data_IF_424332983377
#
_entry.id   IF_424332983377
#
_cell.length_a   1.000
_cell.length_b   1.000
_cell.length_c   1.000
_cell.angle_alpha   90.00
_cell.angle_beta   90.00
_cell.angle_gamma   90.00
#
_symmetry.space_group_name_H-M   'P 1'
#
loop_
_entity.id
_entity.type
_entity.pdbx_description
1 polymer ?
#
# COMPACT_ATOMS: atom_id res chain seq x y z
N UNK A 1 -16.80 33.57 -16.69
CA UNK A 1 -15.05 33.61 -17.69
C UNK A 1 -14.26 32.64 -16.54
N UNK A 2 -14.75 31.36 -15.69
CA UNK A 2 -14.41 31.22 -14.98
C UNK A 2 -14.40 29.26 -15.31
N UNK A 3 -14.45 28.57 -16.12
CA UNK A 3 -14.36 27.22 -16.69
C UNK A 3 -13.38 26.24 -17.15
N UNK A 4 -12.16 27.07 -16.88
CA UNK A 4 -10.69 26.70 -18.24
C UNK A 4 -9.90 26.31 -17.40
N UNK A 5 -9.83 26.19 -15.84
CA UNK A 5 -8.79 25.86 -15.00
C UNK A 5 -9.01 24.23 -14.66
N UNK A 6 -10.54 23.55 -14.24
CA UNK A 6 -11.03 22.41 -14.49
C UNK A 6 -10.88 21.25 -15.09
N UNK A 7 -11.11 21.90 -16.88
CA UNK A 7 -11.30 21.73 -17.60
C UNK A 7 -9.79 20.98 -18.27
N UNK A 8 -8.50 21.81 -17.69
CA UNK A 8 -6.93 21.74 -18.47
C UNK A 8 -6.90 20.32 -17.21
N UNK A 9 -7.05 20.18 -16.34
CA UNK A 9 -6.52 19.22 -15.59
C UNK A 9 -7.10 17.74 -15.22
N UNK A 10 -7.91 17.45 -16.61
CA UNK A 10 -7.90 16.24 -16.41
C UNK A 10 -7.54 15.76 -18.29
N UNK A 11 -7.12 17.02 -19.18
CA UNK A 11 -7.02 17.07 -20.51
C UNK A 11 -6.89 15.60 -21.23
N UNK A 12 -6.02 14.88 -20.57
CA UNK A 12 -5.44 13.96 -21.60
C UNK A 12 -5.54 12.60 -21.28
N UNK A 13 -7.33 11.93 -21.38
CA UNK A 13 -7.95 10.86 -21.66
C UNK A 13 -9.19 11.08 -21.94
N UNK A 14 -9.44 10.64 -23.44
CA UNK A 14 -10.65 9.89 -23.51
C UNK A 14 -11.51 9.99 -22.90
N UNK A 15 -12.39 10.91 -23.63
CA UNK A 15 -14.17 11.22 -22.97
C UNK A 15 -14.63 9.95 -22.99
N UNK A 16 -15.14 9.24 -21.97
CA UNK A 16 -16.31 8.15 -22.71
C UNK A 16 -17.67 8.90 -22.49
N UNK A 17 -18.27 8.12 -23.75
CA UNK A 17 -19.75 8.25 -23.88
C UNK A 17 -20.45 7.69 -23.17
N UNK A 18 -21.61 8.61 -22.72
CA UNK A 18 -22.26 8.54 -21.43
C UNK A 18 -23.07 7.41 -21.43
N UNK A 19 -22.67 5.90 -20.67
CA UNK A 19 -23.64 4.73 -20.49
C UNK A 19 -22.42 3.69 -19.71
N UNK A 20 -21.60 4.11 -18.77
CA UNK A 20 -20.83 2.88 -18.45
C UNK A 20 -20.87 3.21 -16.84
N UNK A 21 -21.76 3.20 -16.11
CA UNK A 21 -22.45 3.17 -14.67
C UNK A 21 -21.17 2.29 -14.10
N UNK A 22 -20.44 2.45 -13.21
CA UNK A 22 -19.70 1.67 -12.33
C UNK A 22 -19.92 0.14 -11.99
N UNK A 23 -19.35 -0.58 -13.52
CA UNK A 23 -19.55 -2.14 -13.56
C UNK A 23 -17.69 -1.96 -13.22
N UNK A 24 -17.76 -2.74 -12.11
CA UNK A 24 -16.23 -3.10 -11.75
C UNK A 24 -16.17 -4.26 -13.15
N UNK A 25 -14.84 -3.78 -14.20
CA UNK A 25 -14.55 -4.74 -14.77
C UNK A 25 -14.16 -5.89 -14.21
N UNK A 26 -14.53 -7.23 -15.04
CA UNK A 26 -14.01 -8.34 -14.39
C UNK A 26 -12.59 -8.72 -14.32
N UNK A 27 -11.91 -7.86 -14.45
CA UNK A 27 -10.50 -8.30 -14.14
C UNK A 27 -10.43 -7.46 -12.81
N UNK A 28 -10.50 -6.45 -12.52
CA UNK A 28 -10.85 -5.45 -11.26
C UNK A 28 -11.19 -6.59 -10.35
N UNK A 29 -12.48 -7.61 -10.18
CA UNK A 29 -12.26 -8.19 -9.38
C UNK A 29 -11.48 -9.55 -9.24
N UNK A 30 -11.00 -10.13 -9.91
CA UNK A 30 -9.86 -10.77 -10.22
C UNK A 30 -8.28 -10.44 -9.07
N UNK A 31 -8.41 -9.42 -9.38
CA UNK A 31 -7.15 -8.28 -8.50
C UNK A 31 -7.64 -8.01 -7.12
N UNK A 32 -8.57 -7.54 -6.92
CA UNK A 32 -9.49 -7.31 -6.00
C UNK A 32 -9.36 -8.92 -5.08
N UNK A 33 -9.83 -9.94 -5.45
CA UNK A 33 -9.63 -11.21 -5.01
C UNK A 33 -8.45 -11.89 -4.49
N UNK A 34 -7.48 -11.64 -5.44
CA UNK A 34 -6.11 -11.48 -5.57
C UNK A 34 -5.44 -10.65 -4.07
N UNK A 35 -6.05 -9.29 -4.23
CA UNK A 35 -5.50 -8.52 -2.96
C UNK A 35 -6.20 -9.47 -1.82
N UNK A 36 -7.30 -9.31 -1.66
CA UNK A 36 -8.24 -9.75 -0.45
C UNK A 36 -7.77 -11.61 0.15
N UNK A 37 -7.15 -12.39 -0.82
CA UNK A 37 -6.55 -13.89 -0.43
C UNK A 37 -5.32 -13.11 0.14
N UNK A 38 -4.31 -12.47 -0.65
CA UNK A 38 -2.89 -12.15 0.04
C UNK A 38 -3.36 -11.68 1.42
N UNK A 39 -3.86 -10.66 2.10
CA UNK A 39 -4.31 -10.15 3.07
C UNK A 39 -4.74 -11.15 4.10
N UNK A 40 -5.38 -11.94 3.62
CA UNK A 40 -6.25 -13.10 4.45
C UNK A 40 -5.17 -13.97 4.92
N UNK A 41 -4.00 -14.57 3.75
CA UNK A 41 -2.99 -15.47 3.45
C UNK A 41 -2.09 -14.82 4.50
N UNK A 42 -1.64 -13.50 4.82
CA UNK A 42 -0.54 -13.06 4.89
C UNK A 42 -1.34 -12.72 6.72
N UNK A 43 -1.97 -12.26 7.03
CA UNK A 43 -3.18 -12.41 8.73
C UNK A 43 -2.88 -14.12 9.03
N UNK A 44 -3.29 -14.77 8.19
CA UNK A 44 -3.45 -16.02 8.80
C UNK A 44 -1.80 -16.61 8.92
N UNK A 45 -1.00 -16.09 8.65
CA UNK A 45 0.47 -16.35 8.93
C UNK A 45 1.02 -15.43 9.91
N UNK A 46 0.50 -14.55 10.20
CA UNK A 46 1.01 -13.56 11.52
C UNK A 46 0.60 -14.14 12.64
N UNK A 47 -0.84 -15.11 12.44
CA UNK A 47 -1.14 -15.78 13.73
C UNK A 47 -0.32 -16.92 14.15
N UNK A 48 1.39 -17.33 13.45
CA UNK A 48 1.80 -17.88 13.51
C UNK A 48 2.88 -17.21 14.28
N UNK A 49 3.18 -16.32 13.70
CA UNK A 49 3.97 -15.05 14.48
C UNK A 49 3.61 -14.77 15.80
N UNK A 50 2.15 -14.97 16.08
CA UNK A 50 2.06 -14.39 17.50
C UNK A 50 2.39 -15.38 18.65
N UNK A 51 2.71 -17.10 18.23
CA UNK A 51 2.77 -18.01 18.95
C UNK A 51 4.44 -17.68 19.31
N UNK A 52 5.04 -17.60 18.12
CA UNK A 52 6.16 -17.31 18.02
C UNK A 52 7.16 -15.83 19.07
N UNK A 53 6.62 -14.99 19.23
CA UNK A 53 6.78 -13.90 19.64
C UNK A 53 8.01 -14.15 21.25
N UNK A 54 8.85 -13.65 21.23
CA UNK A 54 10.02 -13.63 22.50
C UNK A 54 9.24 -13.11 23.74
N UNK A 55 8.40 -13.37 24.06
CA UNK A 55 8.05 -12.73 25.30
C UNK A 55 9.26 -12.48 26.70
N UNK A 56 9.86 -13.26 27.10
CA UNK A 56 10.89 -13.00 27.50
C UNK A 56 12.28 -12.44 27.75
N UNK A 57 12.15 -11.71 26.05
CA UNK A 57 13.22 -10.97 25.50
C UNK A 57 12.40 -9.04 25.87
N UNK A 58 13.44 -8.38 26.54
CA UNK A 58 13.54 -6.81 25.95
C UNK A 58 13.43 -6.49 25.09
N UNK A 59 12.65 -5.15 24.50
CA UNK A 59 12.40 -4.35 23.08
C UNK A 59 13.87 -4.07 22.69
N UNK A 60 14.89 -4.80 21.54
CA UNK A 60 15.57 -4.60 20.91
C UNK A 60 16.17 -3.19 20.93
N UNK A 61 17.45 -2.70 21.03
CA UNK A 61 17.64 -1.42 20.76
C UNK A 61 17.44 -1.03 19.41
N UNK A 62 16.62 0.16 19.59
CA UNK A 62 16.45 1.06 17.95
C UNK A 62 16.71 2.56 18.28
N UNK A 63 17.47 2.94 16.81
CA UNK A 63 18.19 4.38 16.66
C UNK A 63 16.92 5.35 17.29
N UNK A 64 15.52 4.72 16.48
CA UNK A 64 14.34 6.29 16.32
C UNK A 64 13.67 6.01 17.91
N UNK A 65 14.47 4.75 18.53
CA UNK A 65 13.31 4.75 19.99
C UNK A 65 14.00 5.54 20.66
N UNK A 66 15.24 5.64 20.43
CA UNK A 66 16.26 6.43 21.32
C UNK A 66 16.21 8.21 20.87
N UNK A 67 15.89 8.41 19.71
CA UNK A 67 15.68 9.79 18.91
C UNK A 67 14.52 10.21 19.51
N UNK A 68 13.28 9.24 19.63
CA UNK A 68 12.12 9.88 19.58
C UNK A 68 11.85 9.19 21.05
N UNK A 69 11.03 10.44 21.86
CA UNK A 69 10.39 10.12 22.62
C UNK A 69 8.83 9.43 22.80
N UNK A 70 8.82 8.27 23.57
CA UNK A 70 7.68 7.57 23.52
C UNK A 70 6.11 8.41 23.59
N UNK A 71 5.39 8.28 23.01
CA UNK A 71 4.10 9.01 22.90
C UNK A 71 3.15 8.56 24.49
N UNK A 72 3.14 9.51 25.69
CA UNK A 72 1.88 9.06 26.38
C UNK A 72 1.15 8.43 26.08
N UNK A 73 0.49 7.17 27.03
CA UNK A 73 -0.70 6.73 26.30
C UNK A 73 -0.93 5.69 25.43
N UNK A 74 0.37 5.44 24.89
CA UNK A 74 1.03 4.36 23.82
C UNK A 74 0.80 2.93 24.71
N UNK A 75 0.67 3.05 25.44
CA UNK A 75 0.60 1.71 26.37
C UNK A 75 -0.85 0.83 26.79
N UNK A 76 -1.75 2.42 26.81
CA UNK A 76 -3.32 2.03 27.17
C UNK A 76 -3.46 0.74 26.75
N UNK A 77 -4.36 -0.14 27.81
CA UNK A 77 -4.89 -1.71 27.19
C UNK A 77 -5.86 -1.31 26.55
N UNK A 78 -6.17 -2.84 25.37
CA UNK A 78 -7.31 -2.58 24.94
C UNK A 78 -8.65 -2.89 25.01
N UNK A 79 -8.61 -2.68 26.60
CA UNK A 79 -10.09 -1.65 27.04
C UNK A 79 -10.63 -0.86 27.26
N UNK A 80 -9.61 0.24 26.47
CA UNK A 80 -10.23 1.66 25.88
C UNK A 80 -10.54 1.69 24.90
N UNK A 81 -11.65 1.99 24.44
CA UNK A 81 -12.79 1.73 22.89
C UNK A 81 -11.79 2.82 22.08
N UNK A 82 -10.91 3.81 22.59
CA UNK A 82 -10.34 4.40 21.75
C UNK A 82 -8.46 4.60 22.29
N UNK A 83 -7.87 4.28 21.77
CA UNK A 83 -6.21 4.45 22.35
C UNK A 83 -5.93 5.54 21.34
N UNK A 84 -5.90 6.99 22.06
CA UNK A 84 -5.82 8.35 21.40
C UNK A 84 -4.49 8.32 20.38
N UNK A 85 -3.34 7.28 20.39
CA UNK A 85 -2.38 7.03 19.37
C UNK A 85 -2.60 6.16 18.36
N UNK A 86 -3.72 5.14 18.36
CA UNK A 86 -3.77 4.48 17.20
C UNK A 86 -4.99 5.39 16.41
N UNK A 87 -5.44 6.12 16.85
CA UNK A 87 -6.99 7.61 16.40
C UNK A 87 -6.10 8.26 15.30
N UNK A 88 -4.81 8.60 15.94
CA UNK A 88 -4.21 9.68 14.99
C UNK A 88 -3.67 8.35 13.85
N UNK A 89 -3.04 7.20 13.93
CA UNK A 89 -3.14 6.35 12.34
C UNK A 89 -4.18 6.42 11.53
N UNK A 90 -5.15 6.22 12.49
CA UNK A 90 -6.61 5.63 11.84
C UNK A 90 -6.99 6.97 11.09
N UNK A 91 -6.90 8.53 11.33
CA UNK A 91 -6.74 9.71 10.67
C UNK A 91 -5.93 9.89 9.57
N UNK A 92 -4.54 9.51 10.02
CA UNK A 92 -3.98 10.11 8.99
C UNK A 92 -4.01 8.38 7.51
N UNK A 93 -4.50 7.65 7.79
CA UNK A 93 -4.80 6.14 7.02
C UNK A 93 -6.09 6.76 6.11
N UNK A 94 -6.75 7.01 6.71
CA UNK A 94 -8.15 7.33 6.65
C UNK A 94 -7.76 9.26 5.47
N UNK A 95 -6.85 9.80 5.92
CA UNK A 95 -6.90 11.21 5.07
C UNK A 95 -6.01 10.75 3.50
N UNK A 96 -5.03 9.65 3.85
CA UNK A 96 -4.44 8.75 2.54
C UNK A 96 -5.67 8.63 1.66
N UNK A 97 -6.94 7.85 2.18
CA UNK A 97 -7.73 6.95 1.31
C UNK A 97 -9.15 7.95 1.11
N UNK A 98 -9.53 9.18 1.62
CA UNK A 98 -10.11 9.95 1.09
C UNK A 98 -9.53 10.67 0.19
N UNK A 99 -8.60 11.34 0.41
CA UNK A 99 -7.42 11.90 -0.85
C UNK A 99 -7.63 10.94 -2.26
N UNK A 100 -7.59 9.33 -1.90
CA UNK A 100 -7.24 8.60 -2.89
C UNK A 100 -9.10 8.39 -3.52
N UNK A 101 -10.02 8.62 -2.90
CA UNK A 101 -11.38 8.24 -3.21
C UNK A 101 -11.87 9.71 -3.99
N UNK A 102 -11.75 10.75 -2.98
CA UNK A 102 -11.42 12.26 -3.70
C UNK A 102 -11.06 12.41 -5.25
N UNK A 103 -9.88 11.76 -5.57
CA UNK A 103 -8.82 11.86 -6.80
C UNK A 103 -9.80 10.73 -8.04
N UNK A 104 -10.01 9.72 -7.04
CA UNK A 104 -11.01 8.95 -8.02
C UNK A 104 -11.93 9.17 -8.25
N UNK A 105 -13.20 10.04 -7.79
CA UNK A 105 -14.43 10.64 -8.34
C UNK A 105 -13.94 12.01 -9.36
N UNK A 106 -12.58 12.57 -8.94
CA UNK A 106 -12.61 13.76 -10.16
C UNK A 106 -12.10 13.24 -10.88
N UNK A 107 -10.87 12.52 -10.99
CA UNK A 107 -10.44 12.29 -12.57
C UNK A 107 -10.42 11.01 -13.23
N UNK A 108 -11.52 10.15 -12.71
CA UNK A 108 -12.28 8.75 -12.70
C UNK A 108 -11.42 7.64 -13.40
N UNK A 109 -9.98 7.51 -12.82
CA UNK A 109 -8.83 6.94 -13.49
C UNK A 109 -8.88 5.27 -12.95
N UNK A 110 -8.74 4.56 -14.42
CA UNK A 110 -8.73 3.13 -14.37
C UNK A 110 -7.51 2.20 -13.89
N UNK A 111 -6.87 2.87 -12.79
CA UNK A 111 -5.05 2.34 -12.47
C UNK A 111 -5.46 1.83 -11.02
N UNK A 112 -6.33 1.58 -10.26
CA UNK A 112 -7.01 1.55 -9.08
C UNK A 112 -6.01 -0.71 -8.75
N UNK A 113 -6.76 -1.00 -10.25
CA UNK A 113 -5.62 -2.55 -10.60
C UNK A 113 -4.16 -2.58 -10.30
N UNK A 114 -3.35 -1.47 -10.50
CA UNK A 114 -1.82 -1.28 -10.28
C UNK A 114 -1.77 -1.23 -9.06
N UNK A 115 -2.81 -0.20 -8.05
CA UNK A 115 -2.35 -0.15 -6.72
C UNK A 115 -2.87 -1.37 -6.04
N UNK A 116 -3.95 -2.31 -6.30
CA UNK A 116 -4.29 -3.68 -5.48
C UNK A 116 -3.12 -4.55 -5.96
N UNK A 117 -2.83 -4.79 -6.98
CA UNK A 117 -1.89 -5.74 -7.14
C UNK A 117 -0.75 -5.59 -6.56
N UNK A 118 0.25 -4.39 -6.67
CA UNK A 118 1.47 -4.25 -6.35
C UNK A 118 1.11 -4.64 -4.50
N UNK A 119 0.17 -4.01 -3.74
CA UNK A 119 -0.48 -4.18 -2.40
C UNK A 119 -0.31 -5.75 -1.93
N UNK A 120 -0.87 -6.54 -2.95
CA UNK A 120 -1.23 -7.88 -2.56
C UNK A 120 0.41 -8.40 -2.74
N UNK A 121 1.06 -7.82 -3.83
CA UNK A 121 3.05 -8.51 -3.66
C UNK A 121 3.35 -8.11 -2.27
N UNK A 122 3.47 -6.84 -2.20
CA UNK A 122 3.75 -6.42 -0.71
C UNK A 122 3.92 -7.31 0.55
N UNK A 123 2.07 -7.38 0.57
CA UNK A 123 1.10 -8.51 1.70
C UNK A 123 2.19 -9.68 1.56
N UNK A 124 2.04 -10.55 0.41
CA UNK A 124 2.95 -11.64 -0.29
C UNK A 124 4.74 -12.04 0.52
N UNK A 125 5.14 -10.53 0.25
CA UNK A 125 6.58 -10.68 0.61
C UNK A 125 6.61 -10.63 2.13
N UNK A 126 5.93 -9.82 2.66
CA UNK A 126 5.55 -9.66 4.38
C UNK A 126 5.13 -10.66 4.80
N UNK A 127 4.55 -11.91 4.04
CA UNK A 127 3.87 -13.36 4.53
C UNK A 127 4.99 -14.25 4.78
N UNK A 128 6.58 -13.56 4.04
CA UNK A 128 7.36 -14.68 4.00
C UNK A 128 8.58 -13.47 5.37
N UNK A 129 8.81 -12.54 5.47
CA UNK A 129 9.59 -11.84 6.52
C UNK A 129 8.94 -11.97 8.12
N UNK A 130 7.66 -12.04 8.08
CA UNK A 130 6.98 -12.26 9.27
C UNK A 130 7.19 -14.04 10.10
N UNK A 131 7.33 -14.69 9.22
CA UNK A 131 7.46 -15.85 10.19
C UNK A 131 9.21 -16.32 10.04
N UNK A 132 9.61 -15.80 9.35
CA UNK A 132 11.05 -16.10 8.92
C UNK A 132 11.98 -15.57 10.43
N UNK A 133 11.80 -14.42 10.76
CA UNK A 133 12.20 -13.61 12.53
C UNK A 133 11.30 -12.93 13.28
N UNK A 134 10.88 -14.17 14.30
CA UNK A 134 10.24 -13.43 15.37
C UNK A 134 10.66 -12.59 16.45
N UNK A 135 10.50 -11.07 15.99
CA UNK A 135 10.85 -9.99 17.05
C UNK A 135 10.07 -10.26 18.23
N UNK A 136 10.77 -9.81 19.22
CA UNK A 136 10.50 -9.09 20.95
C UNK A 136 9.43 -8.08 20.47
N UNK A 137 8.37 -7.71 21.13
CA UNK A 137 7.80 -6.89 21.29
C UNK A 137 8.28 -5.69 21.60
N UNK A 138 7.93 -4.08 20.99
CA UNK A 138 9.00 -3.32 21.02
C UNK A 138 8.31 -1.95 22.36
N UNK A 139 7.97 -2.86 22.94
CA UNK A 139 7.25 -2.21 24.44
C UNK A 139 7.40 -3.20 25.57
N UNK A 140 7.58 -2.55 27.03
CA UNK A 140 7.78 -3.53 28.02
C UNK A 140 6.30 -3.44 28.51
N UNK A 141 5.33 -2.80 28.33
CA UNK A 141 4.04 -3.55 29.02
C UNK A 141 2.89 -2.92 27.70
N UNK A 142 2.11 -3.71 27.51
CA UNK A 142 0.88 -3.50 26.39
C UNK A 142 0.11 -5.23 26.52
N UNK A 143 -0.64 -4.88 25.60
CA UNK A 143 -1.55 -6.21 25.51
C UNK A 143 -0.96 -7.31 24.85
N UNK A 144 0.40 -7.08 24.01
CA UNK A 144 0.96 -8.62 23.59
C UNK A 144 1.76 -9.16 24.69
N UNK A 145 2.27 -8.28 26.10
CA UNK A 145 2.78 -8.81 26.82
C UNK A 145 1.64 -9.31 28.14
N UNK A 146 0.73 -8.42 28.24
CA UNK A 146 -0.56 -8.77 29.25
C UNK A 146 -1.91 -9.06 29.33
N UNK A 147 -2.08 -9.47 28.00
CA UNK A 147 -2.96 -10.28 27.40
C UNK A 147 -3.14 -11.64 26.02
N UNK A 148 -1.35 -12.21 26.51
CA UNK A 148 -1.25 -13.30 25.75
C UNK A 148 -1.79 -14.22 26.07
N UNK A 149 -2.72 -15.08 24.93
CA UNK A 149 -3.37 -16.07 25.32
C UNK A 149 -3.19 -16.91 24.08
N UNK A 150 -3.28 -18.38 23.84
CA UNK A 150 -3.23 -19.46 22.95
C UNK A 150 -4.25 -18.94 22.38
N UNK A 151 -3.86 -18.99 20.80
CA UNK A 151 -4.79 -19.01 19.97
C UNK A 151 -6.11 -19.95 20.04
N UNK A 152 -7.33 -19.93 20.13
CA UNK A 152 -8.22 -21.01 19.44
C UNK A 152 -8.54 -21.53 18.42
N UNK A 153 -8.52 -20.14 17.40
CA UNK A 153 -9.01 -20.53 16.31
C UNK A 153 -8.25 -19.64 15.17
N UNK A 154 -7.13 -19.80 14.56
CA UNK A 154 -6.12 -19.46 14.07
C UNK A 154 -6.99 -19.05 12.59
N UNK A 155 -7.71 -19.38 12.30
CA UNK A 155 -8.57 -19.36 10.62
C UNK A 155 -10.15 -17.91 11.22
N UNK A 156 -10.20 -18.03 12.17
CA UNK A 156 -11.06 -17.06 12.45
C UNK A 156 -10.63 -16.18 12.57
N UNK A 157 -9.29 -15.53 13.85
CA UNK A 157 -8.48 -15.63 14.01
C UNK A 157 -7.73 -14.29 12.84
N UNK A 158 -6.95 -14.58 12.11
CA UNK A 158 -6.22 -14.35 10.85
C UNK A 158 -7.56 -13.65 10.18
N UNK A 159 -8.75 -13.81 9.97
CA UNK A 159 -10.02 -12.97 8.88
C UNK A 159 -10.32 -12.03 9.83
N UNK A 160 -10.39 -12.45 11.57
CA UNK A 160 -10.43 -10.79 12.36
C UNK A 160 -9.67 -10.13 11.96
N UNK A 161 -8.35 -10.52 11.66
CA UNK A 161 -7.13 -9.67 11.58
C UNK A 161 -7.65 -8.80 9.94
N UNK A 162 -7.69 -9.99 9.00
CA UNK A 162 -8.34 -9.24 8.12
C UNK A 162 -9.25 -8.40 8.05
N UNK A 163 -10.37 -8.40 8.02
CA UNK A 163 -11.26 -7.48 8.16
C UNK A 163 -11.01 -6.46 9.38
N UNK A 164 -10.35 -6.17 10.34
CA UNK A 164 -9.95 -5.10 11.21
C UNK A 164 -9.09 -4.39 10.26
N UNK A 165 -8.50 -4.63 9.53
CA UNK A 165 -7.54 -4.31 8.06
C UNK A 165 -6.29 -3.44 9.31
N UNK A 166 -5.71 -4.24 10.23
CA UNK A 166 -4.45 -3.57 10.94
C UNK A 166 -5.19 -2.49 12.39
N UNK A 167 -6.29 -1.95 12.24
CA UNK A 167 -6.44 -1.46 13.29
C UNK A 167 -6.83 -2.42 14.45
N UNK A 168 -5.97 -2.13 15.54
CA UNK A 168 -6.47 -2.91 16.84
C UNK A 168 -7.84 -3.00 17.79
N UNK A 169 -8.67 -2.09 17.79
CA UNK A 169 -9.48 -1.22 18.32
C UNK A 169 -10.59 -2.49 17.81
N UNK A 170 -10.53 -3.11 16.73
CA UNK A 170 -11.57 -3.91 16.21
C UNK A 170 -10.82 -5.73 16.61
N UNK A 171 -9.77 -5.86 17.08
CA UNK A 171 -9.71 -6.83 17.61
C UNK A 171 -9.61 -7.37 18.74
N UNK A 172 -10.25 -8.76 19.00
CA UNK A 172 -10.45 -9.65 20.53
C UNK A 172 -8.99 -9.98 21.04
N UNK A 173 -8.38 -10.32 20.29
CA UNK A 173 -7.06 -10.85 20.12
C UNK A 173 -5.98 -9.75 19.54
N UNK A 174 -5.25 -9.36 20.41
CA UNK A 174 -4.20 -8.66 19.93
C UNK A 174 -3.48 -9.15 18.99
N UNK A 175 -2.92 -8.28 17.86
CA UNK A 175 -2.39 -8.87 16.98
C UNK A 175 -0.61 -8.53 17.22
N UNK A 176 0.10 -9.90 18.03
CA UNK A 176 1.55 -9.33 17.79
C UNK A 176 2.20 -10.16 16.71
N UNK A 177 3.56 -10.05 17.28
CA UNK A 177 4.59 -10.81 16.58
C UNK A 177 4.54 -10.25 14.65
N UNK A 178 4.12 -9.60 14.31
CA UNK A 178 3.80 -8.87 13.47
C UNK A 178 4.92 -7.35 13.08
N UNK A 179 6.39 -7.81 13.76
CA UNK A 179 7.21 -7.14 13.73
C UNK A 179 8.38 -6.48 12.55
N UNK A 180 8.57 -7.29 11.64
CA UNK A 180 9.17 -7.20 10.39
C UNK A 180 8.62 -6.73 9.05
N UNK A 181 8.96 -5.46 8.86
CA UNK A 181 7.87 -5.20 7.25
C UNK A 181 6.58 -4.38 7.79
N UNK A 182 6.81 -3.39 8.12
CA UNK A 182 5.15 -2.59 8.68
C UNK A 182 3.91 -2.47 7.85
N UNK A 183 3.01 -2.64 7.79
CA UNK A 183 1.95 -2.86 7.67
C UNK A 183 1.18 -1.69 7.43
N UNK A 184 1.11 -0.84 8.20
CA UNK A 184 0.44 0.54 8.23
C UNK A 184 1.35 1.51 7.61
N UNK A 185 2.93 1.53 7.34
CA UNK A 185 3.98 2.25 6.35
C UNK A 185 3.28 1.52 5.24
N UNK A 186 3.26 0.25 4.92
CA UNK A 186 3.35 0.03 3.34
C UNK A 186 2.12 0.64 2.73
N UNK A 187 0.75 0.16 3.52
CA UNK A 187 0.06 1.07 3.07
C UNK A 187 -0.13 2.33 2.63
N UNK A 188 0.45 3.04 3.97
CA UNK A 188 0.25 4.52 3.37
C UNK A 188 1.03 5.19 2.44
N UNK A 189 2.76 4.50 2.29
CA UNK A 189 3.55 4.69 1.42
C UNK A 189 2.95 4.57 -0.14
N UNK A 190 2.64 3.19 -0.36
CA UNK A 190 1.54 2.69 -1.61
C UNK A 190 0.82 3.51 -2.06
N UNK A 191 -0.37 4.06 -1.21
CA UNK A 191 -0.91 4.54 -1.80
C UNK A 191 -0.55 6.56 -1.79
N UNK A 192 0.20 7.21 -1.23
CA UNK A 192 1.19 7.90 -1.14
C UNK A 192 2.05 7.56 -2.55
N UNK A 193 2.51 7.42 -3.19
CA UNK A 193 3.16 6.82 -4.30
C UNK A 193 2.49 6.67 -5.73
N UNK A 194 0.71 6.14 -5.24
CA UNK A 194 -0.51 6.01 -6.26
C UNK A 194 -0.81 7.50 -6.18
N UNK A 195 -0.95 7.86 -5.66
CA UNK A 195 -1.17 9.61 -5.38
C UNK A 195 -0.15 10.25 -6.13
N UNK A 196 0.98 9.95 -6.10
CA UNK A 196 2.22 10.85 -6.57
C UNK A 196 2.28 10.67 -8.06
N UNK A 197 2.00 9.62 -8.37
CA UNK A 197 1.84 9.03 -10.15
C UNK A 197 0.55 9.45 -11.02
N UNK A 198 -0.52 9.55 -10.19
CA UNK A 198 -1.93 9.93 -10.76
C UNK A 198 -2.79 10.48 -10.20
N UNK A 199 -2.76 11.38 -9.49
CA UNK A 199 -3.50 12.47 -9.06
C UNK A 199 -3.02 13.80 -9.31
N UNK A 200 -3.83 14.18 -10.09
CA UNK A 200 -3.65 15.30 -10.85
C UNK A 200 -3.61 16.54 -10.37
N UNK A 201 -4.51 16.52 -9.13
CA UNK A 201 -3.84 17.76 -7.82
C UNK A 201 -2.49 17.58 -7.38
N UNK A 202 -2.15 17.11 -7.68
CA UNK A 202 -0.47 16.60 -6.88
C UNK A 202 0.65 17.94 -8.19
N UNK A 203 -0.58 18.76 -8.86
CA UNK A 203 0.67 19.08 -10.00
C UNK A 203 2.21 19.91 -8.93
N UNK A 204 1.32 20.60 -8.20
CA UNK A 204 2.01 21.73 -7.68
C UNK A 204 3.30 21.01 -6.32
N UNK A 205 4.20 21.76 -6.81
CA UNK A 205 5.53 20.82 -5.83
C UNK A 205 5.23 21.22 -4.19
N UNK A 206 4.11 21.72 -3.80
CA UNK A 206 4.07 22.08 -2.53
C UNK A 206 3.16 21.20 -2.38
N UNK A 207 2.39 20.68 -3.05
CA UNK A 207 0.96 19.91 -3.25
C UNK A 207 2.04 18.52 -2.57
N UNK A 208 2.85 18.14 -3.47
CA UNK A 208 3.67 17.27 -3.41
C UNK A 208 4.30 16.97 -2.11
N UNK A 209 5.31 18.07 -1.45
CA UNK A 209 6.08 18.68 -0.44
C UNK A 209 4.47 18.00 1.13
N UNK A 210 3.81 18.36 0.51
CA UNK A 210 2.60 18.47 2.07
C UNK A 210 2.41 16.77 1.89
N UNK A 211 2.14 15.87 0.75
CA UNK A 211 1.57 14.42 0.76
C UNK A 211 3.03 13.88 1.85
N UNK A 212 4.16 14.40 1.02
CA UNK A 212 5.72 13.77 1.97
C UNK A 212 5.61 13.63 3.63
N UNK A 213 5.14 14.97 3.86
CA UNK A 213 5.29 15.42 5.14
C UNK A 213 4.01 14.54 6.16
N UNK A 214 2.65 14.49 5.48
CA UNK A 214 1.80 13.73 6.30
C UNK A 214 2.37 12.48 6.48
N UNK A 215 2.63 11.79 5.32
CA UNK A 215 3.43 10.50 5.19
C UNK A 215 4.53 10.39 6.68
N UNK A 216 5.55 11.33 6.55
CA UNK A 216 6.67 11.70 7.63
C UNK A 216 6.18 11.38 9.27
N UNK A 217 4.82 12.17 9.27
CA UNK A 217 4.57 12.70 10.72
C UNK A 217 4.07 11.06 10.79
N UNK A 218 3.12 9.98 9.82
CA UNK A 218 2.71 9.20 10.18
C UNK A 218 3.44 7.74 10.24
N UNK A 219 4.90 7.99 9.88
CA UNK A 219 5.78 7.05 10.02
C UNK A 219 6.38 7.29 11.31
N UNK A 220 7.08 8.85 11.59
CA UNK A 220 7.30 8.95 13.14
C UNK A 220 6.40 8.48 14.00
N UNK A 221 5.20 9.04 13.88
CA UNK A 221 4.12 8.30 14.74
C UNK A 221 4.03 7.05 15.16
N UNK A 222 4.20 6.00 13.86
CA UNK A 222 4.55 5.10 14.53
C UNK A 222 5.61 4.02 14.89
N UNK A 223 6.46 5.29 15.04
CA UNK A 223 7.91 5.12 15.82
C UNK A 223 7.94 5.36 17.14
N UNK A 224 6.78 6.72 17.64
CA UNK A 224 7.03 7.43 18.49
C UNK A 224 6.17 6.52 19.27
N UNK A 225 4.50 5.82 19.06
CA UNK A 225 3.91 4.83 19.65
C UNK A 225 4.65 3.50 19.97
N UNK A 226 5.85 3.11 19.62
CA UNK A 226 6.13 2.00 19.66
C UNK A 226 5.43 0.58 19.10
N UNK A 227 4.66 0.81 17.92
CA UNK A 227 3.76 -0.10 17.26
C UNK A 227 4.84 -0.99 16.47
N UNK A 228 5.86 -0.14 15.79
CA UNK A 228 6.81 -1.07 15.17
C UNK A 228 8.45 -0.58 15.44
N UNK A 229 9.09 -1.54 15.18
CA UNK A 229 10.62 -0.80 15.09
C UNK A 229 10.60 -0.14 13.88
N UNK A 230 11.80 0.89 13.91
CA UNK A 230 12.56 1.84 12.69
C UNK A 230 12.41 1.48 11.79
N UNK A 231 13.18 0.16 11.69
CA UNK A 231 13.92 -0.81 10.73
C UNK A 231 12.81 -1.20 10.08
N UNK A 232 11.58 -1.75 10.71
CA UNK A 232 10.19 -2.08 10.08
C UNK A 232 9.25 -0.36 9.25
N UNK A 233 9.73 0.64 9.25
CA UNK A 233 9.03 1.62 8.84
C UNK A 233 10.22 1.68 7.73
N UNK A 234 11.49 1.35 7.96
CA UNK A 234 12.87 1.97 6.63
C UNK A 234 12.61 0.45 5.72
N UNK A 235 12.17 -0.48 6.08
CA UNK A 235 11.92 -1.96 5.68
C UNK A 235 10.68 -1.36 4.21
N UNK A 236 9.89 -0.93 5.14
CA UNK A 236 8.71 -0.88 4.26
C UNK A 236 8.07 0.37 3.24
N UNK A 237 8.92 1.71 3.67
CA UNK A 237 9.55 2.47 2.46
C UNK A 237 10.50 1.93 1.58
N UNK A 238 11.42 1.28 1.82
CA UNK A 238 12.17 0.88 0.54
C UNK A 238 11.75 -0.41 -0.26
N UNK A 239 10.88 -1.21 0.03
CA UNK A 239 10.18 -2.36 -0.13
C UNK A 239 9.38 -2.15 -1.35
N UNK A 240 7.85 -0.98 -0.75
CA UNK A 240 6.90 -0.83 -1.04
C UNK A 240 7.20 0.60 -2.47
N UNK A 241 8.65 1.32 -2.14
CA UNK A 241 9.12 2.17 -3.55
C UNK A 241 9.84 1.27 -4.48
N UNK A 242 10.68 0.03 -4.18
CA UNK A 242 11.37 -0.78 -5.41
C UNK A 242 10.06 -1.73 -5.82
N UNK A 243 9.39 -2.29 -5.17
CA UNK A 243 7.78 -3.13 -6.27
C UNK A 243 7.48 -2.43 -6.41
N UNK A 244 6.96 -0.69 -6.25
CA UNK A 244 6.10 0.15 -7.14
C UNK A 244 7.21 0.68 -8.10
N UNK A 245 8.11 0.73 -8.12
CA UNK A 245 9.57 1.19 -9.40
C UNK A 245 8.88 -0.09 -10.34
N UNK A 246 9.43 -0.89 -9.92
CA UNK A 246 9.85 -2.28 -10.58
C UNK A 246 8.71 -2.73 -11.53
N UNK A 247 7.35 -2.92 -11.09
CA UNK A 247 6.11 -2.33 -11.38
C UNK A 247 5.78 -1.81 -12.64
N UNK A 248 5.96 -0.55 -12.54
CA UNK A 248 5.90 0.07 -13.53
C UNK A 248 6.79 0.02 -14.81
N UNK A 249 8.16 -0.14 -14.41
CA UNK A 249 9.15 -0.01 -15.06
C UNK A 249 9.28 -1.73 -15.95
N UNK A 250 8.80 -2.41 -15.61
CA UNK A 250 8.11 -4.12 -15.94
C UNK A 250 7.44 -3.54 -16.97
N UNK A 251 6.14 -3.33 -16.49
CA UNK A 251 5.02 -3.15 -17.63
C UNK A 251 5.53 -2.19 -18.73
N UNK A 252 5.72 -0.47 -18.43
CA UNK A 252 6.64 -0.35 -19.93
C UNK A 252 7.23 -1.39 -20.88
N UNK A 253 8.27 -1.56 -19.92
CA UNK A 253 9.08 -2.62 -20.95
C UNK A 253 7.84 -3.62 -21.40
N UNK A 254 7.35 -4.37 -20.82
CA UNK A 254 6.41 -4.97 -21.88
C UNK A 254 5.52 -4.46 -22.71
N UNK A 255 5.12 -3.04 -22.77
CA UNK A 255 4.99 -2.75 -24.02
C UNK A 255 5.76 -2.20 -24.78
N UNK A 256 7.34 -1.94 -24.57
CA UNK A 256 7.99 -1.47 -25.65
C UNK A 256 9.09 -2.70 -26.17
N UNK A 257 9.16 -3.60 -25.59
CA UNK A 257 9.83 -4.90 -25.77
C UNK A 257 8.91 -5.97 -26.33
N UNK A 258 8.83 -6.64 -27.68
CA UNK A 258 8.13 -7.73 -27.75
C UNK A 258 8.72 -8.40 -27.58
N UNK A 259 10.09 -8.73 -26.90
CA UNK A 259 11.14 -10.50 -26.15
C UNK A 259 9.78 -10.55 -25.09
N UNK A 260 10.27 -8.85 -24.21
CA UNK A 260 9.66 -8.85 -22.80
C UNK A 260 8.12 -9.21 -22.21
N UNK A 261 7.43 -8.85 -23.47
CA UNK A 261 5.91 -8.66 -23.69
C UNK A 261 5.41 -9.92 -23.66
N UNK A 262 6.23 -10.91 -24.39
CA UNK A 262 6.07 -12.04 -24.97
C UNK A 262 6.38 -13.14 -24.17
N UNK A 263 7.06 -12.72 -22.97
CA UNK A 263 7.51 -13.48 -21.92
C UNK A 263 6.26 -13.61 -21.13
N UNK A 264 6.12 -14.71 -20.29
CA UNK A 264 5.25 -14.71 -19.38
C UNK A 264 5.06 -13.12 -18.12
N UNK A 265 5.62 -13.05 -17.80
CA UNK A 265 6.00 -11.86 -16.77
C UNK A 265 5.04 -10.74 -17.23
N UNK A 266 5.85 -10.38 -18.60
CA UNK A 266 5.03 -9.16 -19.39
C UNK A 266 3.62 -9.78 -19.48
N UNK A 267 3.39 -10.88 -20.32
CA UNK A 267 1.74 -11.26 -20.94
C UNK A 267 1.10 -10.32 -19.32
N UNK A 268 1.75 -11.15 -17.98
CA UNK A 268 0.66 -10.94 -16.64
C UNK A 268 0.34 -9.43 -16.44
N UNK A 269 1.55 -8.79 -16.63
CA UNK A 269 1.63 -7.32 -16.79
C UNK A 269 0.77 -6.66 -17.39
N UNK A 270 0.46 -7.19 -18.69
CA UNK A 270 -0.37 -6.70 -20.01
C UNK A 270 -1.40 -6.72 -19.36
N UNK A 271 -2.15 -8.28 -19.15
CA UNK A 271 -3.46 -8.54 -18.65
C UNK A 271 -3.77 -7.66 -17.65
N UNK A 272 -2.93 -7.42 -16.80
CA UNK A 272 -3.57 -6.67 -14.81
C UNK A 272 -3.51 -4.96 -15.67
N UNK A 273 -2.77 -4.67 -16.58
CA UNK A 273 -2.92 -3.05 -17.27
C UNK A 273 -3.90 -3.22 -18.13
N UNK A 274 -3.92 -3.54 -19.17
CA UNK A 274 -4.73 -3.82 -20.62
C UNK A 274 -5.32 -5.36 -21.18
N UNK A 275 -5.27 -6.07 -19.90
CA UNK A 275 -6.58 -7.49 -20.14
C UNK A 275 -5.88 -8.68 -21.25
N UNK A 276 -4.76 -8.43 -22.14
CA UNK A 276 -4.93 -9.59 -22.82
C UNK A 276 -4.03 -9.12 -24.28
N UNK A 277 -3.22 -8.87 -24.58
CA UNK A 277 -2.47 -8.69 -25.36
C UNK A 277 -2.08 -7.86 -26.28
N UNK A 278 -1.14 -7.08 -26.21
CA UNK A 278 -0.85 -5.73 -26.84
C UNK A 278 -1.93 -5.19 -28.50
N UNK A 279 -2.61 -4.77 -29.07
CA UNK A 279 -3.51 -4.57 -29.99
C UNK A 279 -2.85 -4.94 -31.07
N UNK A 280 -3.15 -6.00 -31.46
CA UNK A 280 -2.32 -6.88 -32.52
C UNK A 280 -2.05 -5.82 -33.71
N UNK A 281 -1.11 -5.40 -34.16
CA UNK A 281 -0.25 -4.71 -35.37
C UNK A 281 -1.16 -3.02 -35.62
N UNK A 282 -0.21 -2.16 -35.05
CA UNK A 282 0.09 -1.49 -36.24
C UNK A 282 -0.96 0.56 -36.17
N UNK A 283 -1.60 0.69 -35.31
CA UNK A 283 -2.59 2.26 -35.24
C UNK A 283 -2.42 2.93 -33.69
N UNK A 284 -2.91 1.77 -32.91
CA UNK A 284 -2.67 1.92 -31.44
C UNK A 284 -1.50 2.26 -30.57
N UNK A 285 -0.41 1.77 -31.24
CA UNK A 285 0.82 1.82 -30.49
C UNK A 285 1.02 3.34 -30.31
N UNK A 286 0.69 3.73 -31.66
CA UNK A 286 1.37 5.19 -32.45
C UNK A 286 0.83 6.30 -31.77
N UNK A 287 -0.81 6.47 -31.47
CA UNK A 287 -1.07 7.18 -30.90
C UNK A 287 -0.80 7.36 -29.23
N UNK A 288 -0.69 6.13 -28.57
CA UNK A 288 -0.27 6.19 -26.88
C UNK A 288 0.87 6.59 -26.95
N UNK A 289 2.10 6.54 -27.95
CA UNK A 289 3.23 6.85 -27.53
C UNK A 289 2.99 8.56 -28.43
N UNK A 290 2.51 9.15 -29.14
CA UNK A 290 1.96 10.46 -29.37
C UNK A 290 1.45 11.31 -27.73
N UNK A 291 1.02 10.68 -27.31
CA UNK A 291 0.22 10.98 -26.01
C UNK A 291 1.29 11.10 -25.34
N UNK A 292 2.30 10.73 -24.99
CA UNK A 292 3.36 10.47 -24.30
C UNK A 292 4.58 11.93 -24.39
N UNK A 293 4.38 12.30 -25.28
CA UNK A 293 5.46 13.45 -25.75
C UNK A 293 6.86 13.10 -25.61
N UNK A 294 7.24 11.89 -26.33
CA UNK A 294 8.85 11.91 -26.87
C UNK A 294 8.69 11.87 -28.01
N UNK A 295 9.09 13.08 -28.40
CA UNK A 295 10.08 13.41 -29.75
C UNK A 295 10.96 12.29 -30.19
N UNK A 296 10.75 12.14 -30.62
CA UNK A 296 12.52 11.22 -31.34
C UNK A 296 12.43 12.20 -32.61
N UNK A 297 13.15 13.45 -32.57
CA UNK A 297 14.26 14.12 -33.52
C UNK A 297 14.97 12.56 -34.34
N UNK A 298 14.23 12.68 -35.83
CA UNK A 298 14.92 12.02 -36.77
C UNK A 298 16.11 12.47 -37.47
N UNK A 299 17.08 11.75 -36.76
CA UNK A 299 18.21 11.64 -37.58
C UNK A 299 18.03 11.27 -39.26
N UNK A 300 17.88 11.83 -40.14
CA UNK A 300 18.40 11.67 -41.47
C UNK A 300 19.80 12.22 -42.06
N UNK A 301 20.61 11.14 -42.47
CA UNK A 301 20.95 10.94 -43.18
C UNK A 301 22.15 9.57 -43.11
#
# INVERSE_FOLDING_TARGET
MESTSQDFACAHRWVPTNETVYRLSPRLRWILLYWFVSIIFMDYINTFGYDRVPMNSPPLPDIGFDAIAKVSGSEAPVSLPFNPTDFATICICASVILLSIYEWRTCRNRKLKHLFAIYAILMNMRTVTIISTPLPTPYTKGPCRDDHRPITNRFLTGLGYAFALGFKQFLSTPQCGDLIFSGHTTFMWIFTLHLLRHASILHSLWRKIAVYIVMSIGAIHIIATRNHYSVDVVLAIIMSSIVHQLFYSSLQLSYLSKEHGTHWTGQLLLWIDFGGAPPSTGSETAELLDADGVEMTGVNS
#
